data_IF_936686767397
#
_entry.id   IF_936686767397
#
_cell.length_a   1.000
_cell.length_b   1.000
_cell.length_c   1.000
_cell.angle_alpha   90.00
_cell.angle_beta   90.00
_cell.angle_gamma   90.00
#
_symmetry.space_group_name_H-M   'P 1'
#
loop_
_entity.id
_entity.type
_entity.pdbx_description
1 polymer ?
#
# COMPACT_ATOMS: atom_id res chain seq x y z
N UNK A 1 -29.42 38.88 31.52
CA UNK A 1 -28.01 38.93 31.25
C UNK A 1 -28.04 37.83 29.86
N UNK A 2 -28.01 38.79 28.36
CA UNK A 2 -27.92 38.81 27.55
C UNK A 2 -26.75 38.02 26.33
N UNK A 3 -27.37 36.66 25.99
CA UNK A 3 -26.69 35.95 25.09
C UNK A 3 -25.80 36.19 24.37
N UNK A 4 -23.90 35.79 23.74
CA UNK A 4 -23.70 36.19 23.45
C UNK A 4 -23.80 35.92 21.64
N UNK A 5 -23.79 36.81 20.65
CA UNK A 5 -23.91 36.96 19.29
C UNK A 5 -23.14 35.27 18.71
N UNK A 6 -23.23 34.71 17.85
CA UNK A 6 -22.54 33.88 17.09
C UNK A 6 -21.51 34.43 15.99
N UNK A 7 -20.09 34.27 16.34
CA UNK A 7 -19.55 35.02 15.32
C UNK A 7 -19.19 34.39 13.85
N UNK A 8 -19.37 34.91 13.34
CA UNK A 8 -19.37 34.79 11.91
C UNK A 8 -17.60 34.94 11.51
N UNK A 9 -17.07 33.58 10.73
CA UNK A 9 -15.72 33.48 9.87
C UNK A 9 -16.04 34.06 8.59
N UNK A 10 -15.53 34.71 8.01
CA UNK A 10 -14.98 35.16 6.64
C UNK A 10 -14.85 33.99 5.44
N UNK A 11 -15.66 33.60 4.65
CA UNK A 11 -15.12 32.51 3.58
C UNK A 11 -13.99 33.54 2.71
N UNK A 12 -13.19 32.48 2.62
CA UNK A 12 -11.86 32.78 2.11
C UNK A 12 -12.12 31.95 0.86
N UNK A 13 -12.53 32.84 -0.28
CA UNK A 13 -12.85 31.77 -1.82
C UNK A 13 -11.54 31.23 -2.06
N UNK A 14 -11.41 29.88 -2.22
CA UNK A 14 -10.16 29.47 -2.87
C UNK A 14 -10.55 29.38 -4.29
N UNK A 15 -9.61 30.44 -5.24
CA UNK A 15 -9.67 30.69 -7.06
C UNK A 15 -9.13 29.58 -6.92
N UNK A 16 -9.53 27.82 -7.67
CA UNK A 16 -8.82 26.85 -8.34
C UNK A 16 -8.46 27.61 -9.94
N UNK A 17 -6.69 27.92 -9.59
CA UNK A 17 -6.39 28.54 -10.69
C UNK A 17 -6.24 27.05 -11.36
N UNK A 18 -6.80 26.83 -12.68
CA UNK A 18 -6.89 25.79 -13.77
C UNK A 18 -5.68 25.90 -14.28
N UNK A 19 -4.53 24.93 -13.82
CA UNK A 19 -2.85 24.50 -14.20
C UNK A 19 -3.43 23.69 -15.94
N UNK A 20 -2.97 24.41 -17.15
CA UNK A 20 -3.45 23.65 -18.07
C UNK A 20 -2.10 22.76 -18.24
N UNK A 21 -2.53 21.53 -18.17
CA UNK A 21 -1.57 20.20 -18.05
C UNK A 21 -1.35 20.23 -20.13
N UNK A 22 -0.22 20.74 -20.67
CA UNK A 22 0.19 19.96 -21.67
C UNK A 22 0.16 18.11 -21.23
N UNK A 23 -0.50 18.08 -22.36
CA UNK A 23 -0.65 16.11 -22.23
C UNK A 23 0.51 15.40 -22.75
N UNK A 24 1.37 15.37 -22.17
CA UNK A 24 1.95 14.11 -21.93
C UNK A 24 1.59 12.79 -21.99
N UNK A 25 1.67 12.23 -23.50
CA UNK A 25 1.09 10.87 -23.30
C UNK A 25 1.72 9.95 -22.43
N UNK A 26 1.03 9.02 -21.75
CA UNK A 26 1.22 8.18 -20.89
C UNK A 26 2.51 7.52 -21.76
N UNK A 27 3.82 7.19 -21.74
CA UNK A 27 4.42 6.48 -22.29
C UNK A 27 4.07 4.98 -21.99
N UNK A 28 3.73 4.26 -22.95
CA UNK A 28 3.50 2.71 -22.54
C UNK A 28 4.80 2.11 -22.04
N UNK A 29 4.28 1.76 -20.33
CA UNK A 29 5.24 0.71 -19.66
C UNK A 29 5.07 -0.50 -19.74
N UNK A 30 4.53 -1.16 -20.95
CA UNK A 30 4.53 -2.29 -21.44
C UNK A 30 5.55 -2.91 -21.97
N UNK A 31 6.70 -2.36 -22.33
CA UNK A 31 7.84 -2.91 -23.15
C UNK A 31 8.87 -3.70 -22.30
N UNK A 32 8.53 -3.35 -21.08
CA UNK A 32 10.15 -3.49 -19.88
C UNK A 32 9.95 -4.64 -18.89
N UNK A 33 8.83 -4.63 -18.69
CA UNK A 33 8.61 -5.48 -17.38
C UNK A 33 8.98 -7.25 -17.98
N UNK A 34 9.74 -7.84 -17.48
CA UNK A 34 10.75 -8.86 -17.71
C UNK A 34 9.45 -9.77 -16.98
N UNK A 35 9.00 -10.70 -17.84
CA UNK A 35 8.24 -12.10 -16.81
C UNK A 35 8.84 -12.37 -15.72
N UNK A 36 8.10 -12.32 -14.47
CA UNK A 36 9.34 -12.91 -13.28
C UNK A 36 8.68 -14.04 -13.37
N UNK A 37 10.06 -15.20 -13.70
CA UNK A 37 9.76 -16.89 -12.86
C UNK A 37 9.86 -16.49 -12.03
N UNK A 38 8.36 -17.23 -11.52
CA UNK A 38 8.23 -17.37 -9.89
C UNK A 38 9.67 -17.51 -8.86
N UNK A 39 9.73 -17.21 -7.63
CA UNK A 39 10.82 -17.60 -7.08
C UNK A 39 10.73 -18.98 -6.80
N UNK A 40 11.77 -19.54 -6.14
CA UNK A 40 11.98 -20.92 -5.44
C UNK A 40 11.54 -20.46 -4.04
N UNK A 41 10.82 -21.55 -3.29
CA UNK A 41 9.49 -21.13 -2.02
C UNK A 41 10.43 -21.78 -1.56
N UNK A 42 11.40 -22.94 -2.01
CA UNK A 42 11.42 -24.18 -0.59
C UNK A 42 12.57 -23.48 0.85
N UNK A 43 11.87 -24.00 1.50
CA UNK A 43 12.63 -23.87 3.34
C UNK A 43 13.93 -24.17 2.81
N UNK A 44 15.13 -23.09 3.46
CA UNK A 44 16.56 -23.69 3.37
C UNK A 44 17.37 -22.94 4.52
N UNK A 45 18.62 -23.34 5.12
CA UNK A 45 19.52 -23.04 5.66
C UNK A 45 19.49 -21.40 5.66
N UNK A 46 20.47 -21.36 4.08
CA UNK A 46 19.88 -19.58 3.90
C UNK A 46 18.89 -18.72 4.13
N UNK A 47 17.58 -18.99 4.06
CA UNK A 47 16.30 -18.32 3.87
C UNK A 47 15.93 -18.00 5.49
N UNK A 48 16.26 -18.90 6.29
CA UNK A 48 16.53 -19.07 7.30
C UNK A 48 17.03 -18.02 8.40
N UNK A 49 18.34 -17.86 7.53
CA UNK A 49 19.55 -16.68 8.18
C UNK A 49 19.22 -15.38 7.72
N UNK A 50 18.44 -15.15 6.47
CA UNK A 50 18.24 -14.13 5.50
C UNK A 50 16.64 -13.57 6.77
N UNK A 51 16.47 -14.81 6.97
CA UNK A 51 14.76 -14.05 7.60
C UNK A 51 14.73 -14.00 9.12
N UNK A 52 15.76 -14.38 10.12
CA UNK A 52 15.88 -14.38 11.09
C UNK A 52 16.05 -12.73 11.68
N UNK A 53 15.77 -11.65 11.28
CA UNK A 53 15.61 -10.66 12.14
C UNK A 53 14.53 -10.33 11.75
N UNK A 54 13.67 -10.66 10.69
CA UNK A 54 12.49 -10.86 10.44
C UNK A 54 11.58 -11.51 11.37
N UNK A 55 12.03 -12.53 11.68
CA UNK A 55 11.51 -13.77 12.91
C UNK A 55 11.74 -13.53 14.41
N UNK A 56 12.73 -12.82 14.66
CA UNK A 56 12.71 -12.29 16.25
C UNK A 56 11.60 -11.60 16.55
N UNK A 57 10.67 -10.38 15.55
CA UNK A 57 9.46 -9.99 16.00
C UNK A 57 8.39 -10.32 15.64
N UNK A 58 8.37 -11.53 14.93
CA UNK A 58 7.39 -12.29 15.07
C UNK A 58 7.34 -13.87 15.80
N UNK A 59 8.03 -13.83 16.57
CA UNK A 59 8.26 -15.57 17.55
C UNK A 59 7.38 -15.33 18.15
N UNK A 60 6.93 -14.57 19.34
CA UNK A 60 5.29 -14.38 19.84
C UNK A 60 4.03 -14.47 19.53
N UNK A 61 4.23 -14.48 18.28
CA UNK A 61 3.04 -14.47 17.72
C UNK A 61 3.22 -15.33 16.60
N UNK A 62 3.53 -15.83 15.79
CA UNK A 62 4.03 -17.37 14.99
C UNK A 62 5.11 -18.32 15.34
N UNK A 63 4.39 -19.43 16.06
CA UNK A 63 4.97 -20.50 16.15
C UNK A 63 6.25 -20.71 15.79
N UNK A 64 7.14 -21.30 16.04
CA UNK A 64 8.29 -21.83 14.83
C UNK A 64 8.37 -23.09 13.92
N UNK A 65 7.33 -23.68 13.89
CA UNK A 65 6.28 -24.87 13.52
C UNK A 65 5.83 -24.10 11.91
N UNK A 66 5.59 -23.29 12.14
CA UNK A 66 4.88 -22.10 10.48
C UNK A 66 6.05 -21.22 10.45
N UNK A 67 7.15 -20.60 10.87
CA UNK A 67 7.71 -20.48 10.10
C UNK A 67 8.13 -20.87 8.64
N UNK A 68 8.97 -21.57 8.91
CA UNK A 68 9.05 -22.47 7.76
C UNK A 68 8.60 -22.38 6.36
N UNK A 69 6.80 -21.97 6.42
CA UNK A 69 6.25 -21.75 5.36
C UNK A 69 6.09 -20.57 5.06
N UNK A 70 6.19 -19.62 5.82
CA UNK A 70 6.31 -17.98 5.72
C UNK A 70 7.32 -17.50 5.25
N UNK A 71 8.42 -17.92 5.52
CA UNK A 71 9.88 -17.64 5.55
C UNK A 71 10.65 -17.04 3.87
N UNK A 72 9.90 -18.63 3.12
CA UNK A 72 10.10 -17.97 2.10
C UNK A 72 9.58 -17.17 1.06
N UNK A 73 8.33 -16.77 1.28
CA UNK A 73 7.91 -15.73 0.56
C UNK A 73 7.68 -14.62 1.26
N UNK A 74 8.32 -14.30 2.54
CA UNK A 74 8.61 -13.05 3.45
C UNK A 74 9.94 -12.76 2.59
N UNK A 75 10.86 -13.84 2.41
CA UNK A 75 12.49 -13.58 1.48
C UNK A 75 12.25 -12.87 0.25
N UNK A 76 11.27 -13.69 -0.46
CA UNK A 76 10.91 -13.86 -2.19
C UNK A 76 10.44 -12.06 -2.53
N UNK A 77 9.37 -11.86 -1.46
CA UNK A 77 9.25 -10.48 -1.38
C UNK A 77 9.73 -9.20 -1.54
N UNK A 78 10.89 -9.54 -0.39
CA UNK A 78 11.55 -8.84 -0.16
C UNK A 78 12.78 -8.16 -1.06
N UNK A 79 12.88 -9.31 -1.79
CA UNK A 79 13.96 -9.23 -2.43
C UNK A 79 13.61 -8.78 -4.03
N UNK A 80 11.99 -9.28 -4.04
CA UNK A 80 11.42 -8.96 -5.78
C UNK A 80 10.94 -7.26 -5.68
N UNK A 81 10.70 -6.76 -4.25
CA UNK A 81 10.16 -5.56 -4.29
C UNK A 81 11.66 -4.29 -4.24
N UNK A 82 12.37 -4.87 -3.85
CA UNK A 82 13.91 -4.28 -4.07
C UNK A 82 14.51 -4.39 -5.24
N UNK A 83 14.26 -5.46 -6.09
CA UNK A 83 14.77 -5.41 -7.64
C UNK A 83 13.89 -4.48 -8.40
N UNK A 84 12.63 -4.28 -8.24
CA UNK A 84 11.10 -3.46 -8.60
C UNK A 84 11.36 -2.40 -8.24
N UNK A 85 11.94 -1.94 -7.58
CA UNK A 85 12.04 -0.14 -7.40
C UNK A 85 10.24 -0.20 -6.49
N UNK A 86 10.34 -0.88 -5.45
CA UNK A 86 8.63 -0.94 -5.25
C UNK A 86 8.57 -0.95 -3.43
N UNK A 87 7.55 -0.11 -3.24
CA UNK A 87 6.86 0.08 -1.85
C UNK A 87 5.74 -0.80 -1.36
N UNK A 88 5.48 -1.16 -0.34
CA UNK A 88 4.59 -1.89 0.23
C UNK A 88 3.55 -1.29 1.05
N UNK A 89 2.73 -0.85 1.21
CA UNK A 89 1.62 0.07 1.83
C UNK A 89 0.80 -0.98 2.61
N UNK A 90 0.90 -1.41 4.11
CA UNK A 90 0.11 -2.48 4.60
C UNK A 90 -1.00 -1.56 5.65
N UNK A 91 -1.92 -1.90 5.09
CA UNK A 91 -3.05 -1.58 6.17
C UNK A 91 -2.77 -2.11 7.73
N UNK A 92 -3.36 -1.31 9.25
CA UNK A 92 -3.32 -1.67 10.33
C UNK A 92 -3.88 -3.39 10.52
N UNK A 93 -5.11 -3.50 9.53
CA UNK A 93 -5.39 -4.90 10.37
C UNK A 93 -4.76 -6.40 9.11
N UNK A 94 -4.16 -6.06 8.61
CA UNK A 94 -3.17 -6.70 7.58
C UNK A 94 -2.33 -8.18 8.62
N UNK A 95 -2.26 -9.29 8.51
CA UNK A 95 -2.23 -10.59 8.98
C UNK A 95 -0.34 -10.38 9.62
N UNK A 96 0.09 -9.92 10.70
CA UNK A 96 1.46 -9.71 11.44
C UNK A 96 2.88 -10.16 10.22
N UNK A 97 2.54 -11.50 9.23
CA UNK A 97 3.39 -11.77 8.58
C UNK A 97 3.92 -10.81 7.26
N UNK A 98 2.52 -10.17 6.71
CA UNK A 98 2.66 -9.06 6.39
C UNK A 98 3.01 -7.57 7.03
N UNK A 99 2.70 -7.15 7.85
CA UNK A 99 2.62 -5.71 8.20
C UNK A 99 4.12 -6.07 9.17
N UNK A 100 4.74 -6.81 10.01
CA UNK A 100 6.04 -6.80 9.95
C UNK A 100 7.07 -7.52 9.17
N UNK A 101 6.65 -8.24 8.51
CA UNK A 101 7.73 -9.13 7.56
C UNK A 101 8.07 -8.72 6.06
N UNK A 102 6.93 -7.64 5.21
CA UNK A 102 7.13 -7.70 3.81
C UNK A 102 6.70 -6.03 3.89
N UNK A 103 5.65 -5.28 4.89
CA UNK A 103 5.39 -3.51 4.69
C UNK A 103 6.69 -3.30 4.79
N UNK A 104 6.46 -2.13 3.77
CA UNK A 104 7.80 -0.73 4.35
C UNK A 104 6.85 0.49 5.22
N UNK A 105 5.63 0.71 4.61
CA UNK A 105 4.73 1.72 5.33
C UNK A 105 3.68 1.27 5.99
N UNK A 106 2.92 1.38 7.45
CA UNK A 106 1.36 0.47 8.28
C UNK A 106 1.28 2.00 8.33
N UNK A 107 -0.09 1.79 8.37
CA UNK A 107 -1.11 2.71 9.11
C UNK A 107 -2.48 2.57 8.81
N UNK A 108 -3.32 3.40 8.66
CA UNK A 108 -4.83 3.26 9.12
C UNK A 108 -5.05 4.40 7.40
N UNK A 109 -5.70 3.81 6.67
CA UNK A 109 -6.45 4.36 5.37
C UNK A 109 -6.16 5.58 5.04
N UNK A 110 -6.40 6.86 5.90
CA UNK A 110 -6.38 8.18 5.55
C UNK A 110 -4.44 8.35 5.92
N UNK A 111 -3.83 7.76 6.80
CA UNK A 111 -2.49 7.50 7.05
C UNK A 111 -1.75 7.25 5.79
N UNK A 112 -1.98 6.16 5.38
CA UNK A 112 -1.56 5.49 4.21
C UNK A 112 -1.69 6.25 2.77
N UNK A 113 -2.78 6.84 3.01
CA UNK A 113 -2.79 8.16 1.50
C UNK A 113 -2.30 9.06 1.77
N UNK A 114 -1.49 9.58 2.93
CA UNK A 114 -0.94 10.41 2.50
C UNK A 114 0.44 10.08 2.71
N UNK A 115 0.52 8.93 3.39
CA UNK A 115 2.22 8.87 3.16
C UNK A 115 2.51 8.05 1.72
N UNK A 116 1.67 7.52 1.15
CA UNK A 116 1.81 7.03 -0.55
C UNK A 116 3.08 8.26 -1.44
N UNK A 117 2.12 9.75 -1.29
CA UNK A 117 2.71 10.59 -1.98
C UNK A 117 3.95 10.55 -1.81
N UNK A 118 4.37 10.39 -0.46
CA UNK A 118 6.26 10.47 0.22
C UNK A 118 6.67 9.35 0.30
N UNK A 119 6.11 8.05 -0.50
CA UNK A 119 6.78 7.22 -0.06
C UNK A 119 7.84 6.83 -1.81
N UNK A 120 9.14 6.47 -1.58
CA UNK A 120 9.95 6.58 -2.23
C UNK A 120 9.54 5.27 -3.08
N UNK A 121 10.17 5.19 -4.70
CA UNK A 121 10.09 4.43 -5.42
C UNK A 121 8.88 4.18 -6.24
N UNK A 122 9.05 2.84 -7.94
CA UNK A 122 8.03 3.65 -9.34
C UNK A 122 7.04 2.34 -9.00
N UNK A 123 6.70 1.88 -7.97
CA UNK A 123 5.56 0.96 -7.74
C UNK A 123 5.21 1.01 -6.27
N UNK A 124 3.63 0.56 -6.44
CA UNK A 124 3.25 1.01 -4.80
C UNK A 124 2.61 -0.26 -5.22
N UNK A 125 2.67 -1.15 -3.91
CA UNK A 125 1.79 -2.18 -3.64
C UNK A 125 0.90 -2.22 -2.38
N UNK A 126 -0.25 -1.93 -2.73
CA UNK A 126 -1.13 -1.21 -1.29
C UNK A 126 -1.45 -2.91 -1.08
N UNK A 127 -1.65 -3.39 0.21
CA UNK A 127 -2.11 -4.26 0.90
C UNK A 127 -2.75 -3.83 1.74
N UNK A 128 -4.21 -3.80 1.42
CA UNK A 128 -5.38 -3.24 2.24
C UNK A 128 -6.70 -3.48 1.18
N UNK A 129 -7.58 -3.04 1.00
CA UNK A 129 -8.95 -2.95 0.47
C UNK A 129 -8.99 -1.84 -1.02
N UNK A 130 -9.64 -2.46 -1.65
CA UNK A 130 -9.47 -1.76 -3.24
C UNK A 130 -10.16 -0.29 -2.85
N UNK A 131 -10.41 -0.04 -2.38
CA UNK A 131 -10.74 2.06 -2.85
C UNK A 131 -9.06 2.75 -1.85
N UNK A 132 -8.55 1.66 -1.69
CA UNK A 132 -7.34 2.53 -0.99
C UNK A 132 -6.31 2.30 -1.94
N UNK A 133 -6.07 1.23 -2.33
CA UNK A 133 -5.07 1.38 -3.81
C UNK A 133 -6.02 2.36 -4.96
N UNK A 134 -7.36 2.39 -5.13
CA UNK A 134 -7.62 3.83 -5.94
C UNK A 134 -7.60 4.78 -5.43
N UNK A 135 -7.71 4.98 -4.28
CA UNK A 135 -6.75 6.81 -3.36
C UNK A 135 -5.49 6.54 -3.60
N UNK A 136 -4.21 5.74 -3.74
CA UNK A 136 -3.22 5.20 -3.96
C UNK A 136 -3.04 5.96 -5.18
N UNK A 137 -3.65 5.51 -6.11
CA UNK A 137 -3.65 5.82 -7.77
C UNK A 137 -4.24 6.84 -7.83
N UNK A 138 -4.83 7.73 -7.32
CA UNK A 138 -5.52 8.98 -7.76
C UNK A 138 -4.24 9.77 -7.12
N UNK A 139 -3.90 9.68 -5.64
CA UNK A 139 -2.76 10.36 -5.43
C UNK A 139 -1.31 10.94 -6.21
N UNK A 140 -1.04 9.45 -6.99
CA UNK A 140 0.39 9.14 -7.56
C UNK A 140 -0.40 8.99 -9.46
N UNK A 141 -0.84 10.21 -9.57
CA UNK A 141 -0.94 9.48 -10.94
C UNK A 141 -0.19 8.54 -12.09
N UNK A 142 1.14 9.22 -11.59
CA UNK A 142 2.40 9.01 -12.62
C UNK A 142 2.88 7.40 -12.81
N UNK A 143 2.45 6.91 -11.52
CA UNK A 143 3.57 5.52 -10.56
C UNK A 143 2.51 4.52 -10.77
N UNK A 144 2.74 3.39 -11.26
CA UNK A 144 2.17 2.11 -10.82
C UNK A 144 1.67 1.66 -9.35
N UNK A 145 0.61 1.47 -9.55
CA UNK A 145 -0.19 0.92 -8.27
C UNK A 145 -0.95 -0.39 -8.15
N UNK A 146 -0.44 -1.79 -7.66
CA UNK A 146 -0.58 -2.45 -7.62
C UNK A 146 -2.05 -2.67 -6.41
N UNK A 147 -2.60 -4.07 -6.35
CA UNK A 147 -3.21 -4.19 -5.09
C UNK A 147 -3.07 -5.98 -5.16
N UNK A 148 -2.77 -6.60 -3.84
CA UNK A 148 -2.49 -8.40 -4.60
C UNK A 148 -4.18 -8.87 -4.69
N UNK A 149 -4.96 -8.36 -4.29
CA UNK A 149 -6.24 -9.36 -4.90
C UNK A 149 -7.60 -8.07 -5.21
N UNK A 150 -7.43 -8.01 -6.01
CA UNK A 150 -8.66 -6.84 -6.58
C UNK A 150 -10.18 -7.60 -6.23
N UNK A 151 -10.18 -8.39 -5.44
CA UNK A 151 -11.71 -8.40 -4.75
C UNK A 151 -11.15 -8.42 -3.38
N UNK A 152 -10.33 -7.98 -3.34
CA UNK A 152 -10.76 -6.98 -1.62
C UNK A 152 -11.66 -6.01 -1.23
N UNK A 153 -12.74 -6.70 -1.49
CA UNK A 153 -13.82 -5.64 -1.00
C UNK A 153 -13.62 -4.75 0.45
N UNK A 154 -14.57 -3.65 0.67
CA UNK A 154 -15.16 -3.39 2.33
C UNK A 154 -17.19 -3.46 2.03
N UNK A 155 -17.54 -4.04 2.76
CA UNK A 155 -18.60 -4.07 3.07
C UNK A 155 -19.45 -2.58 3.67
N UNK A 156 -18.39 -2.02 4.05
CA UNK A 156 -18.73 -0.22 4.52
C UNK A 156 -18.90 0.51 3.60
N UNK A 157 -17.77 0.33 2.71
CA UNK A 157 -17.70 0.71 1.40
C UNK A 157 -18.80 0.94 0.43
N UNK A 158 -19.33 -0.03 0.50
CA UNK A 158 -20.04 -0.90 -0.45
C UNK A 158 -21.90 -0.79 -0.47
N UNK A 159 -21.65 -0.26 1.20
CA UNK A 159 -22.86 -0.05 1.41
C UNK A 159 -23.86 1.29 1.12
N UNK A 160 -23.22 1.99 -0.11
CA UNK A 160 -23.56 3.04 -0.36
C UNK A 160 -23.39 3.20 -1.94
N UNK A 161 -23.79 3.57 -3.16
CA UNK A 161 -23.68 3.61 -4.20
C UNK A 161 -23.63 5.24 -4.66
N UNK A 162 -23.23 5.18 -5.90
CA UNK A 162 -23.74 6.87 -7.00
C UNK A 162 -25.23 7.18 -7.18
N UNK A 163 -25.73 5.92 -7.05
CA UNK A 163 -27.50 5.87 -7.53
C UNK A 163 -28.31 6.22 -5.99
N UNK A 164 -27.91 6.30 -4.88
CA UNK A 164 -28.59 5.96 -3.25
C UNK A 164 -28.39 7.37 -2.88
N UNK A 165 -27.23 8.85 -4.09
CA UNK A 165 -27.25 10.09 -3.43
C UNK A 165 -28.02 10.89 -5.09
#
# INVERSE_FOLDING_TARGET
MPSPAPHSAPATGAVFASAATTGTKPQALSSGLKRLEMPDLTWSPAIERATAPIYERLKDIIPPVEWPFMAPYIHAINRIKKERNAVILAHNYQTPEIFHGVADVVGDSLQLARLATKAEGDIIVQCGVHFMAETSKLLNPDRMVLIPDSRAGCSLASSITGADI
#
